data_IF_675569250634
#
_entry.id   IF_675569250634
#
_cell.length_a   1.000
_cell.length_b   1.000
_cell.length_c   1.000
_cell.angle_alpha   90.00
_cell.angle_beta   90.00
_cell.angle_gamma   90.00
#
_symmetry.space_group_name_H-M   'P 1'
#
loop_
_entity.id
_entity.type
_entity.pdbx_description
1 polymer ?
#
# COMPACT_ATOMS: atom_id res chain seq x y z
N UNK A 1 8.44 -25.57 63.58
CA UNK A 1 7.12 -25.60 62.82
C UNK A 1 7.84 -24.72 61.33
N UNK A 2 6.97 -24.90 60.43
CA UNK A 2 6.91 -24.16 58.84
C UNK A 2 8.14 -24.38 58.20
N UNK A 3 8.30 -25.74 57.43
CA UNK A 3 7.81 -25.58 56.50
C UNK A 3 8.43 -24.43 55.26
N UNK A 4 8.89 -24.78 53.84
CA UNK A 4 8.85 -24.20 52.21
C UNK A 4 10.21 -23.93 52.27
N UNK A 5 10.99 -24.95 51.38
CA UNK A 5 11.02 -25.42 49.83
C UNK A 5 11.21 -24.02 49.12
N UNK A 6 12.14 -23.48 48.76
CA UNK A 6 12.55 -22.61 47.38
C UNK A 6 14.18 -22.06 47.63
N UNK A 7 14.92 -22.45 46.70
CA UNK A 7 15.30 -22.41 45.36
C UNK A 7 16.65 -23.36 44.72
N UNK A 8 15.97 -24.30 44.60
CA UNK A 8 16.87 -25.59 43.63
C UNK A 8 16.39 -25.81 42.66
N UNK A 9 16.18 -24.73 41.34
CA UNK A 9 16.12 -25.31 40.05
C UNK A 9 17.06 -24.23 39.28
N UNK A 10 18.31 -23.98 39.04
CA UNK A 10 19.17 -23.18 38.16
C UNK A 10 19.90 -24.20 37.05
N UNK A 11 19.20 -25.38 36.80
CA UNK A 11 19.83 -26.37 35.84
C UNK A 11 18.63 -26.29 35.04
N UNK A 12 18.57 -26.57 33.97
CA UNK A 12 17.38 -27.01 33.00
C UNK A 12 16.62 -26.45 32.18
N UNK A 13 17.17 -24.43 31.79
CA UNK A 13 16.47 -24.35 30.62
C UNK A 13 17.39 -23.87 29.71
N UNK A 14 18.29 -24.86 29.62
CA UNK A 14 19.07 -24.41 27.79
C UNK A 14 18.08 -25.48 27.29
N UNK A 15 16.91 -25.62 27.36
CA UNK A 15 16.22 -26.06 26.03
C UNK A 15 15.83 -24.95 25.06
N UNK A 16 16.74 -24.73 24.30
CA UNK A 16 15.89 -24.70 22.58
C UNK A 16 15.40 -23.50 22.90
N UNK A 17 16.43 -21.98 22.47
CA UNK A 17 16.39 -20.79 21.43
C UNK A 17 16.69 -21.56 20.47
N UNK A 18 16.38 -22.76 19.57
CA UNK A 18 15.86 -23.14 18.28
C UNK A 18 14.59 -22.59 18.54
N UNK A 19 14.51 -20.93 18.51
CA UNK A 19 13.35 -20.09 18.21
C UNK A 19 13.50 -20.04 16.45
N UNK A 20 13.36 -20.94 15.71
CA UNK A 20 13.36 -21.17 13.93
C UNK A 20 13.56 -18.75 13.60
N UNK A 21 14.84 -19.31 13.08
CA UNK A 21 14.53 -17.84 12.28
C UNK A 21 13.22 -19.14 11.09
N UNK A 22 12.12 -18.59 11.51
CA UNK A 22 10.76 -18.46 10.42
C UNK A 22 11.69 -17.32 9.81
N UNK A 23 12.35 -17.65 8.38
CA UNK A 23 12.12 -17.28 7.65
C UNK A 23 10.71 -16.70 7.17
N UNK A 24 9.97 -16.13 7.38
CA UNK A 24 8.96 -15.04 6.89
C UNK A 24 9.02 -15.44 5.20
N UNK A 25 8.98 -16.36 4.78
CA UNK A 25 8.59 -16.38 3.84
C UNK A 25 7.37 -16.68 3.97
N UNK A 26 6.78 -15.47 4.42
CA UNK A 26 5.27 -14.98 3.98
C UNK A 26 4.96 -15.73 3.25
N UNK A 27 4.28 -16.99 2.70
CA UNK A 27 3.42 -17.77 2.20
C UNK A 27 2.23 -16.49 1.41
N UNK A 28 3.09 -15.36 1.10
CA UNK A 28 2.42 -14.75 0.44
C UNK A 28 2.41 -15.85 -1.37
N UNK A 29 1.52 -16.69 -0.87
CA UNK A 29 0.66 -16.71 -2.57
C UNK A 29 0.14 -15.13 -2.19
N UNK A 30 0.91 -15.18 -3.56
CA UNK A 30 0.44 -13.67 -3.88
C UNK A 30 -1.24 -13.66 -4.03
N UNK A 31 -2.11 -12.94 -3.44
CA UNK A 31 -3.38 -12.22 -3.53
C UNK A 31 -2.78 -11.36 -4.95
N UNK A 32 -2.49 -11.78 -6.17
CA UNK A 32 -2.89 -10.82 -7.29
C UNK A 32 -3.74 -9.95 -7.31
N UNK A 33 -3.87 -8.64 -6.73
CA UNK A 33 -4.17 -7.58 -6.45
C UNK A 33 -4.24 -7.44 -7.97
N UNK A 34 -3.02 -6.63 -8.23
CA UNK A 34 -2.86 -5.67 -9.68
C UNK A 34 -2.65 -7.06 -10.50
N UNK A 35 -3.16 -6.92 -12.00
CA UNK A 35 -2.67 -7.78 -12.87
C UNK A 35 -1.17 -7.59 -13.35
N UNK A 36 -0.55 -8.00 -14.18
CA UNK A 36 0.91 -7.48 -14.36
C UNK A 36 1.25 -6.21 -14.88
N UNK A 37 0.49 -5.74 -15.87
CA UNK A 37 0.92 -4.34 -16.43
C UNK A 37 0.59 -3.12 -15.22
N UNK A 38 -0.43 -3.22 -14.50
CA UNK A 38 -0.63 -2.63 -13.34
C UNK A 38 0.43 -2.38 -12.66
N UNK A 39 1.47 -3.87 -11.84
CA UNK A 39 1.88 -4.34 -10.92
C UNK A 39 3.45 -3.49 -11.13
N UNK A 40 3.81 -3.84 -12.83
CA UNK A 40 4.78 -3.34 -13.29
C UNK A 40 4.76 -1.57 -13.18
N UNK A 41 3.66 -0.76 -13.68
CA UNK A 41 3.78 0.55 -13.41
C UNK A 41 3.58 0.94 -12.11
N UNK A 42 3.15 0.41 -11.39
CA UNK A 42 3.19 0.71 -10.09
C UNK A 42 4.96 0.65 -9.82
N UNK A 43 5.04 -0.62 -9.50
CA UNK A 43 6.56 -0.74 -9.23
C UNK A 43 7.17 0.38 -9.79
N UNK A 44 7.47 0.77 -11.43
CA UNK A 44 7.90 1.62 -11.77
C UNK A 44 7.35 3.26 -10.82
N UNK A 45 6.68 3.48 -10.38
CA UNK A 45 6.15 4.82 -10.22
C UNK A 45 6.74 4.51 -8.50
N UNK A 46 6.81 3.67 -7.89
CA UNK A 46 7.91 3.62 -6.25
C UNK A 46 8.95 3.97 -6.64
N UNK A 47 10.13 3.63 -8.10
CA UNK A 47 11.18 3.63 -7.91
C UNK A 47 11.24 5.83 -8.40
N UNK A 48 10.21 6.18 -9.31
CA UNK A 48 9.94 7.52 -9.42
C UNK A 48 9.81 8.31 -8.13
N UNK A 49 8.68 7.75 -7.36
CA UNK A 49 8.19 8.50 -5.94
C UNK A 49 10.05 8.63 -4.87
N UNK A 50 10.33 7.37 -5.00
CA UNK A 50 11.38 7.64 -4.21
C UNK A 50 12.72 8.43 -4.77
N UNK A 51 12.64 8.54 -6.26
CA UNK A 51 14.20 9.73 -6.82
C UNK A 51 13.35 11.02 -6.34
N UNK A 52 11.99 11.44 -6.03
CA UNK A 52 11.84 12.38 -6.17
C UNK A 52 11.73 13.29 -4.59
N UNK A 53 10.97 12.44 -3.66
CA UNK A 53 10.74 12.71 -2.66
C UNK A 53 12.19 12.28 -1.45
N UNK A 54 13.04 11.30 -2.61
CA UNK A 54 13.63 10.42 -1.35
C UNK A 54 12.91 9.77 -0.05
N UNK A 55 13.87 8.81 0.77
CA UNK A 55 13.06 8.28 1.99
C UNK A 55 12.16 9.12 2.75
N UNK A 56 11.88 10.22 2.73
CA UNK A 56 10.74 10.46 3.79
C UNK A 56 10.73 9.75 5.15
N UNK A 57 11.26 10.86 6.31
CA UNK A 57 11.43 9.70 7.69
C UNK A 57 10.21 10.07 8.17
N UNK A 58 9.88 8.92 9.32
CA UNK A 58 8.47 8.85 9.90
C UNK A 58 7.13 9.32 9.77
N UNK A 59 6.87 9.30 8.86
CA UNK A 59 5.58 9.51 8.50
C UNK A 59 5.51 8.85 6.85
N UNK A 60 4.78 7.55 6.54
CA UNK A 60 4.97 6.81 5.30
C UNK A 60 4.28 7.38 4.12
N UNK A 61 5.40 7.84 3.38
CA UNK A 61 4.44 8.05 1.87
C UNK A 61 3.22 6.80 1.66
N UNK A 62 2.33 7.19 0.66
CA UNK A 62 1.43 6.05 1.17
C UNK A 62 1.15 6.59 -0.91
N UNK A 63 0.58 5.54 -1.64
CA UNK A 63 0.26 5.68 -3.22
C UNK A 63 -1.02 5.17 -3.10
N UNK A 64 -1.22 6.34 -3.99
CA UNK A 64 -3.32 6.18 -4.61
C UNK A 64 -3.40 5.44 -5.34
N UNK A 65 -4.41 4.69 -5.85
CA UNK A 65 -4.88 4.44 -6.81
C UNK A 65 -6.16 4.86 -7.12
N UNK A 66 -6.78 5.22 -8.40
CA UNK A 66 -8.19 5.75 -8.44
C UNK A 66 -7.99 5.35 -10.23
N UNK A 67 -9.90 5.05 -10.43
CA UNK A 67 -10.34 5.13 -11.96
C UNK A 67 -11.12 5.58 -12.47
N UNK A 68 -11.18 6.46 -13.52
CA UNK A 68 -11.86 8.03 -13.92
C UNK A 68 -11.67 7.69 -15.19
N UNK A 69 -12.91 8.82 -15.76
CA UNK A 69 -13.35 9.06 -17.23
C UNK A 69 -12.46 10.20 -17.21
N UNK A 70 -12.13 10.51 -18.85
CA UNK A 70 -11.99 12.04 -18.98
C UNK A 70 -12.15 12.12 -20.75
N UNK A 71 -12.90 13.21 -20.78
CA UNK A 71 -13.04 12.83 -22.60
C UNK A 71 -13.20 11.74 -23.33
N UNK A 72 -14.25 10.76 -22.64
CA UNK A 72 -14.29 9.38 -23.09
C UNK A 72 -13.12 8.52 -23.17
N UNK A 73 -12.20 8.97 -22.09
CA UNK A 73 -11.09 7.92 -22.12
C UNK A 73 -11.37 7.08 -20.87
N UNK A 74 -10.30 5.89 -20.59
CA UNK A 74 -11.02 5.25 -19.23
C UNK A 74 -9.35 5.31 -19.29
N UNK A 75 -9.07 6.18 -17.61
CA UNK A 75 -7.94 6.43 -17.27
C UNK A 75 -7.49 5.66 -15.59
N UNK A 76 -6.45 5.20 -15.40
CA UNK A 76 -6.08 4.98 -13.99
C UNK A 76 -5.16 6.23 -13.60
N UNK A 77 -5.29 6.87 -12.30
CA UNK A 77 -4.07 7.54 -11.89
C UNK A 77 -3.86 6.55 -10.89
N UNK A 78 -2.41 7.26 -10.60
CA UNK A 78 -1.42 6.53 -9.68
C UNK A 78 -0.98 8.05 -8.93
N UNK A 79 -0.70 8.03 -7.82
CA UNK A 79 -0.51 9.17 -7.32
C UNK A 79 0.51 8.50 -5.59
N UNK A 80 1.11 9.93 -4.83
CA UNK A 80 2.20 9.51 -4.15
C UNK A 80 1.36 10.70 -3.18
N UNK A 81 0.93 10.37 -1.83
CA UNK A 81 0.24 11.28 -1.04
C UNK A 81 1.58 10.96 0.65
N UNK A 82 0.76 12.21 1.36
CA UNK A 82 1.35 12.06 2.85
C UNK A 82 0.47 11.38 3.88
N UNK A 83 -1.04 12.14 2.81
CA UNK A 83 -2.39 11.55 3.99
C UNK A 83 -3.34 10.97 3.46
N UNK A 84 -4.16 10.01 3.36
CA UNK A 84 -5.15 9.03 3.31
C UNK A 84 -5.98 10.08 2.94
N UNK A 85 -7.55 10.19 1.97
CA UNK A 85 -8.39 10.79 2.27
C UNK A 85 -9.91 9.92 2.74
N UNK A 86 -10.16 10.08 4.08
CA UNK A 86 -11.20 9.23 4.58
C UNK A 86 -12.53 9.00 3.56
N UNK A 87 -12.74 10.29 2.93
CA UNK A 87 -14.04 10.48 2.60
C UNK A 87 -13.86 9.45 0.87
N UNK A 88 -12.45 9.30 0.32
CA UNK A 88 -12.77 8.60 -0.73
C UNK A 88 -12.05 7.55 -0.49
N UNK A 89 -11.22 7.24 0.35
CA UNK A 89 -10.60 5.70 0.24
C UNK A 89 -11.28 4.65 0.30
N UNK A 90 -11.55 3.59 -0.44
CA UNK A 90 -12.55 2.32 -0.55
C UNK A 90 -11.67 1.29 -0.11
N UNK A 91 -10.51 1.31 -0.17
CA UNK A 91 -10.24 -0.42 0.47
C UNK A 91 -8.79 0.11 0.24
N UNK A 92 -7.18 -0.83 0.88
CA UNK A 92 -6.01 -0.37 0.62
C UNK A 92 -4.95 -1.76 0.60
N UNK A 93 -3.96 -2.18 0.21
CA UNK A 93 -2.87 -2.81 0.17
C UNK A 93 -1.85 -2.86 0.59
N UNK A 94 -0.71 -3.51 0.82
CA UNK A 94 0.57 -3.20 1.17
C UNK A 94 1.53 -4.03 -0.18
N UNK A 95 2.15 -3.13 -0.60
CA UNK A 95 3.09 -3.95 -1.83
C UNK A 95 4.39 -3.26 -1.39
N UNK A 96 5.26 -4.16 -1.20
CA UNK A 96 6.95 -4.01 -0.56
C UNK A 96 6.98 -3.32 0.38
N UNK A 97 6.15 -3.74 1.55
CA UNK A 97 6.04 -2.79 2.69
C UNK A 97 5.21 -1.52 2.28
N UNK A 98 4.75 -0.89 1.21
CA UNK A 98 4.11 0.62 0.78
C UNK A 98 2.67 0.43 0.69
N UNK A 99 2.19 1.18 1.39
CA UNK A 99 0.77 1.38 1.48
C UNK A 99 0.04 1.92 0.10
N UNK A 100 -0.85 1.05 -0.04
CA UNK A 100 -1.44 1.43 -1.72
C UNK A 100 -2.58 1.74 -1.17
N UNK A 101 -3.42 2.77 -1.34
CA UNK A 101 -5.02 2.97 -1.36
C UNK A 101 -5.61 2.62 -2.50
N UNK A 102 -6.74 2.04 -2.16
CA UNK A 102 -7.61 2.06 -3.34
C UNK A 102 -8.57 3.50 -3.15
N UNK A 103 -9.02 4.51 -3.90
CA UNK A 103 -9.57 5.48 -3.78
C UNK A 103 -11.44 5.60 -4.74
N UNK A 104 -11.17 4.38 -5.59
CA UNK A 104 -12.47 4.41 -6.33
C UNK A 104 -12.12 4.15 -8.02
N UNK A 105 -13.36 3.89 -8.21
CA UNK A 105 -13.84 3.93 -9.73
C UNK A 105 -14.78 5.00 -9.61
N UNK A 106 -14.44 6.23 -10.40
CA UNK A 106 -15.28 7.67 -10.45
C UNK A 106 -16.01 7.46 -11.34
N UNK A 107 -16.11 6.63 -12.39
CA UNK A 107 -16.59 6.81 -13.64
C UNK A 107 -17.32 4.84 -14.18
N UNK A 108 -17.71 3.96 -13.48
CA UNK A 108 -18.37 3.04 -13.37
C UNK A 108 -17.22 2.25 -14.53
N UNK A 109 -16.07 2.14 -14.84
CA UNK A 109 -15.36 1.68 -15.88
C UNK A 109 -15.19 0.33 -15.65
N UNK A 110 -15.38 -0.46 -16.97
CA UNK A 110 -14.22 -2.07 -16.36
C UNK A 110 -13.30 -2.00 -16.10
N UNK A 111 -13.33 -2.67 -14.76
CA UNK A 111 -11.90 -2.79 -13.40
C UNK A 111 -11.69 -4.09 -14.24
N UNK A 112 -10.43 -4.34 -14.59
CA UNK A 112 -9.55 -6.01 -14.84
C UNK A 112 -9.04 -5.53 -14.08
N UNK A 113 -7.99 -4.11 -13.86
CA UNK A 113 -6.37 -3.97 -13.52
C UNK A 113 -5.87 -4.41 -12.51
N UNK A 114 -7.53 -3.97 -11.47
CA UNK A 114 -7.58 -4.41 -9.97
C UNK A 114 -8.52 -5.02 -9.33
N UNK A 115 -8.37 -5.67 -8.69
CA UNK A 115 -9.10 -6.98 -7.59
C UNK A 115 -9.31 -6.21 -6.70
N UNK A 116 -10.66 -5.59 -6.53
CA UNK A 116 -11.12 -5.00 -4.88
C UNK A 116 -11.79 -5.87 -4.08
N UNK A 117 -12.02 -7.24 -4.25
CA UNK A 117 -12.14 -7.93 -3.41
C UNK A 117 -11.22 -8.44 -2.63
N UNK A 118 -9.78 -8.78 -2.58
CA UNK A 118 -8.24 -9.02 -2.50
C UNK A 118 -8.17 -7.60 -1.61
N UNK A 119 -8.74 -6.49 -1.65
CA UNK A 119 -8.15 -5.29 -1.16
C UNK A 119 -8.38 -5.42 0.73
N UNK A 120 -7.82 -5.12 1.55
CA UNK A 120 -8.38 -4.75 2.78
C UNK A 120 -9.45 -3.45 3.00
N UNK A 121 -10.23 -3.96 3.69
CA UNK A 121 -11.60 -2.85 3.61
C UNK A 121 -11.02 -1.86 4.78
N UNK A 122 -11.53 -0.72 4.51
CA UNK A 122 -11.15 0.40 5.38
C UNK A 122 -12.42 0.30 6.72
N UNK A 123 -11.61 0.54 7.38
CA UNK A 123 -13.38 0.75 9.05
C UNK A 123 -12.47 2.09 9.65
N UNK A 124 -11.40 2.29 9.83
CA UNK A 124 -11.27 3.64 10.95
C UNK A 124 -9.82 4.77 10.56
N UNK A 125 -8.67 3.66 10.51
CA UNK A 125 -7.82 4.12 10.62
C UNK A 125 -6.49 3.07 9.91
N UNK A 126 -5.55 3.68 8.92
CA UNK A 126 -4.38 2.42 8.80
C UNK A 126 -3.11 2.76 9.81
N UNK A 127 -2.90 2.00 10.34
CA UNK A 127 -2.01 1.67 11.92
C UNK A 127 -0.70 2.95 10.88
N UNK A 128 -0.23 3.43 11.24
CA UNK A 128 1.45 4.46 10.71
C UNK A 128 1.51 5.28 9.17
N UNK A 129 -0.10 5.42 9.35
CA UNK A 129 -0.46 6.82 8.31
C UNK A 129 -1.46 7.35 8.75
N UNK A 130 -1.35 8.57 8.27
CA UNK A 130 -2.19 9.61 8.55
C UNK A 130 -3.82 10.07 7.59
N UNK A 131 -4.47 10.79 8.23
CA UNK A 131 -5.54 10.70 7.52
C UNK A 131 -5.24 12.35 7.26
N UNK A 132 -6.00 12.94 6.45
CA UNK A 132 -6.30 14.24 6.07
C UNK A 132 -7.50 14.67 6.94
N UNK A 133 -7.23 14.74 8.20
CA UNK A 133 -8.18 15.28 9.11
C UNK A 133 -7.20 15.90 9.85
N UNK A 134 -5.63 16.12 10.14
CA UNK A 134 -4.40 16.51 10.40
C UNK A 134 -3.86 17.28 9.09
N UNK A 135 -4.66 18.19 8.35
CA UNK A 135 -3.92 18.62 7.37
C UNK A 135 -3.49 20.16 8.10
N UNK A 136 -2.02 20.10 7.79
CA UNK A 136 -1.64 21.81 8.00
C UNK A 136 -0.21 21.63 6.85
N UNK A 137 -0.32 21.44 6.09
CA UNK A 137 0.52 21.43 5.12
C UNK A 137 0.67 21.75 3.61
N UNK A 138 0.96 22.75 2.92
CA UNK A 138 1.13 22.94 1.75
C UNK A 138 2.12 21.99 1.18
N UNK A 139 1.75 21.03 0.21
CA UNK A 139 2.73 20.04 -0.38
C UNK A 139 1.82 19.48 -1.86
N UNK A 140 2.91 19.34 -2.60
CA UNK A 140 2.36 18.67 -4.12
C UNK A 140 2.69 17.79 -4.02
N UNK A 141 1.44 16.99 -5.01
CA UNK A 141 1.28 15.50 -5.06
C UNK A 141 1.88 14.95 -6.44
N UNK A 142 2.98 13.90 -6.58
CA UNK A 142 3.37 13.81 -7.64
C UNK A 142 1.90 12.98 -8.08
N UNK A 143 1.77 12.66 -9.63
CA UNK A 143 1.13 12.05 -10.18
C UNK A 143 1.21 11.34 -11.39
N UNK A 144 0.90 10.15 -11.74
CA UNK A 144 0.96 9.59 -13.28
C UNK A 144 -0.54 8.69 -13.39
N UNK A 145 -0.81 9.50 -14.60
CA UNK A 145 -2.12 9.19 -15.76
C UNK A 145 -2.12 7.78 -16.58
N UNK A 146 -2.24 7.04 -16.76
CA UNK A 146 -2.10 5.93 -17.35
C UNK A 146 -3.42 6.05 -18.05
N UNK A 147 -3.77 6.43 -19.26
CA UNK A 147 -5.08 5.54 -20.44
C UNK A 147 -4.89 4.22 -20.65
N UNK A 148 -6.17 3.17 -20.49
CA UNK A 148 -6.29 2.41 -20.15
C UNK A 148 -6.51 1.46 -21.71
N UNK A 149 -5.85 1.37 -22.49
CA UNK A 149 -5.96 0.60 -23.87
C UNK A 149 -6.76 -0.64 -23.79
N UNK A 150 -6.33 -1.64 -22.98
CA UNK A 150 -6.67 -2.88 -22.81
C UNK A 150 -6.15 -3.46 -21.77
N UNK A 151 -6.22 -5.27 -20.76
CA UNK A 151 -6.24 -5.43 -20.10
C UNK A 151 -4.73 -5.65 -19.94
N UNK A 152 -3.77 -5.73 -21.06
CA UNK A 152 -2.42 -5.70 -21.15
C UNK A 152 -1.73 -4.08 -21.38
N UNK A 153 -2.35 -3.29 -21.82
CA UNK A 153 -1.53 -2.19 -22.24
C UNK A 153 -2.14 -1.24 -21.62
N UNK A 154 -1.01 -0.18 -20.98
CA UNK A 154 -1.08 0.74 -20.09
C UNK A 154 -0.76 2.19 -20.72
N UNK A 155 -1.12 3.16 -21.39
CA UNK A 155 -0.03 4.38 -22.07
C UNK A 155 -0.04 5.19 -21.34
N UNK A 156 1.49 5.86 -20.79
CA UNK A 156 1.75 7.49 -19.92
C UNK A 156 0.81 8.83 -21.24
N UNK A 157 -0.09 8.77 -19.78
CA UNK A 157 -0.67 10.48 -20.70
C UNK A 157 -0.27 11.76 -19.80
N UNK A 158 0.32 11.65 -18.93
CA UNK A 158 0.69 12.44 -18.05
C UNK A 158 1.65 12.10 -16.61
N UNK A 159 2.56 12.99 -16.17
CA UNK A 159 3.36 12.44 -15.39
C UNK A 159 4.26 14.00 -14.98
N UNK A 160 3.66 14.07 -13.86
CA UNK A 160 3.83 15.30 -12.87
C UNK A 160 3.80 15.91 -11.53
N UNK A 161 3.50 16.99 -10.97
CA UNK A 161 3.11 17.47 -9.68
C UNK A 161 1.75 17.78 -9.73
N UNK A 162 0.85 17.99 -9.43
CA UNK A 162 -0.63 18.34 -8.95
C UNK A 162 -0.99 19.23 -7.63
#
# INVERSE_FOLDING_TARGET
MKKYYFFICIALLFCSACKNKKNSENDNESKDIFIPILKNKLDSFFVYADTTYGRHGDHGLLYTISFHEKNGKQIVSLGVDFFYHLRRIKGYTFVNDRLVVYNGNYSDQKQYLLDTSKLTIFADTILGYRSDIVLDMDYEVIKQDYLICDKDSLSLIFSGFY
#
